data_IF_043784096370
#
_entry.id   IF_043784096370
#
_cell.length_a   1.000
_cell.length_b   1.000
_cell.length_c   1.000
_cell.angle_alpha   90.00
_cell.angle_beta   90.00
_cell.angle_gamma   90.00
#
_symmetry.space_group_name_H-M   'P 1'
#
loop_
_entity.id
_entity.type
_entity.pdbx_description
1 polymer ?
#
# COMPACT_ATOMS: atom_id res chain seq x y z
N UNK A 1 -2.61 3.64 -1.01
CA UNK A 1 -1.05 3.28 -1.21
C UNK A 1 -0.55 3.13 -2.69
N UNK A 2 0.76 3.89 -3.15
CA UNK A 2 0.61 4.29 -4.56
C UNK A 2 1.13 2.74 -4.85
N UNK A 3 0.52 1.88 -5.93
CA UNK A 3 0.88 0.50 -6.46
C UNK A 3 1.65 0.75 -7.72
N UNK A 4 1.30 1.86 -8.29
CA UNK A 4 2.03 2.28 -9.51
C UNK A 4 1.60 3.74 -10.04
N UNK A 5 3.58 4.42 -10.40
CA UNK A 5 2.97 5.66 -10.72
C UNK A 5 3.80 5.89 -12.65
N UNK A 6 3.01 6.17 -12.91
CA UNK A 6 3.92 6.91 -14.26
C UNK A 6 3.68 8.14 -14.60
N UNK A 7 3.89 9.27 -15.83
CA UNK A 7 4.10 10.01 -16.32
C UNK A 7 2.56 10.84 -16.10
N UNK A 8 1.22 10.40 -16.38
CA UNK A 8 0.02 10.55 -16.59
C UNK A 8 -0.79 10.48 -15.33
N UNK A 9 -0.33 9.22 -14.78
CA UNK A 9 -1.30 9.14 -13.42
C UNK A 9 -0.61 8.42 -12.64
N UNK A 10 -1.09 8.06 -11.20
CA UNK A 10 -0.63 7.64 -10.19
C UNK A 10 -2.16 6.46 -9.59
N UNK A 11 -2.22 5.52 -9.75
CA UNK A 11 -2.61 4.07 -8.64
C UNK A 11 -2.18 3.98 -7.43
N UNK A 12 -3.42 4.09 -7.08
CA UNK A 12 -3.55 4.24 -5.52
C UNK A 12 -4.48 2.80 -5.21
N UNK A 13 -3.94 1.77 -4.20
CA UNK A 13 -5.10 0.63 -3.53
C UNK A 13 -4.99 1.60 -2.27
N UNK A 14 -7.08 1.20 -2.18
CA UNK A 14 -7.06 1.87 -0.83
C UNK A 14 -7.13 0.72 0.05
N UNK A 15 -7.60 0.42 1.03
CA UNK A 15 -7.21 -0.31 1.92
C UNK A 15 -8.38 -1.50 1.83
N UNK A 16 -9.52 -1.31 1.72
CA UNK A 16 -10.47 -2.40 0.28
C UNK A 16 -10.12 -3.28 -0.56
N UNK A 17 -8.75 -2.95 -1.12
CA UNK A 17 -7.79 -3.17 -2.04
C UNK A 17 -8.31 -3.03 -3.72
N UNK A 18 -9.42 -1.63 -3.39
CA UNK A 18 -9.66 -1.20 -4.71
C UNK A 18 -8.48 -0.03 -5.30
N UNK A 19 -8.53 -0.59 -6.83
CA UNK A 19 -7.53 0.31 -7.21
C UNK A 19 -8.29 1.68 -7.81
N UNK A 20 -7.57 3.03 -7.56
CA UNK A 20 -8.01 4.19 -8.18
C UNK A 20 -7.10 4.71 -8.72
N UNK A 21 -7.29 5.47 -10.00
CA UNK A 21 -6.33 6.12 -10.77
C UNK A 21 -6.60 7.76 -10.50
N UNK A 22 -5.94 8.16 -10.25
CA UNK A 22 -5.67 9.82 -10.06
C UNK A 22 -4.67 10.30 -11.52
N UNK A 23 -5.29 11.26 -12.27
CA UNK A 23 -4.04 11.74 -13.47
C UNK A 23 -3.52 12.98 -12.93
N UNK A 24 -2.13 12.50 -13.12
CA UNK A 24 -1.04 13.57 -12.50
C UNK A 24 -1.27 14.89 -12.47
N UNK A 25 -1.85 15.23 -12.94
CA UNK A 25 -2.50 16.94 -13.47
C UNK A 25 -3.29 17.52 -11.96
N UNK A 26 -4.01 16.74 -11.47
CA UNK A 26 -5.07 16.39 -10.70
C UNK A 26 -4.58 16.19 -9.12
N UNK A 27 -2.90 15.84 -9.04
CA UNK A 27 -2.28 15.94 -7.94
C UNK A 27 -1.62 17.14 -7.52
N UNK A 28 -2.15 18.21 -6.85
CA UNK A 28 -1.49 19.47 -6.27
C UNK A 28 -0.58 18.81 -4.79
N UNK A 29 -0.27 17.84 -4.33
CA UNK A 29 0.69 17.65 -2.97
C UNK A 29 0.51 16.02 -3.19
N UNK A 30 1.67 15.07 -2.80
CA UNK A 30 1.98 14.26 -2.33
C UNK A 30 2.96 13.97 -1.17
N UNK A 31 1.73 13.84 0.11
CA UNK A 31 2.31 13.49 1.08
C UNK A 31 2.64 12.15 2.03
N UNK A 32 3.58 12.00 2.46
CA UNK A 32 3.91 10.45 2.93
C UNK A 32 2.86 10.34 4.03
N UNK A 33 1.98 9.29 4.05
CA UNK A 33 1.08 9.07 4.86
C UNK A 33 1.75 8.32 6.17
N UNK A 34 1.45 8.88 7.83
CA UNK A 34 2.29 7.81 8.66
C UNK A 34 0.91 6.71 9.02
N UNK A 35 0.04 6.87 8.51
CA UNK A 35 -1.26 5.51 8.72
C UNK A 35 -0.85 4.24 7.44
N UNK A 36 -0.49 3.13 8.47
CA UNK A 36 -0.07 1.99 7.64
C UNK A 36 -1.37 1.93 7.11
N UNK A 37 -1.38 1.04 5.82
CA UNK A 37 -2.70 0.34 5.32
C UNK A 37 -2.63 -1.13 5.58
N UNK A 38 -1.63 -1.33 6.50
CA UNK A 38 -1.79 -2.54 6.80
C UNK A 38 -2.99 -2.67 8.00
N UNK A 39 -3.78 -3.40 8.02
CA UNK A 39 -4.93 -3.35 9.29
C UNK A 39 -4.33 -3.90 10.94
N UNK A 40 -4.70 -2.74 11.84
CA UNK A 40 -3.98 -2.83 13.30
C UNK A 40 -4.43 -4.20 13.51
N UNK A 41 -3.41 -5.02 14.45
CA UNK A 41 -3.65 -6.38 14.90
C UNK A 41 -4.06 -7.42 14.30
N UNK A 42 -3.59 -7.50 13.01
CA UNK A 42 -3.32 -9.14 12.28
C UNK A 42 -1.81 -9.23 12.45
N UNK A 43 -0.85 -8.65 13.32
CA UNK A 43 0.30 -9.10 13.98
C UNK A 43 0.01 -10.12 15.25
N UNK A 44 -1.42 -9.67 15.62
CA UNK A 44 -1.47 -10.08 16.79
C UNK A 44 -2.86 -11.69 16.91
N UNK A 45 -2.91 -11.71 15.26
CA UNK A 45 -3.55 -12.95 15.20
C UNK A 45 -2.46 -14.53 14.45
N UNK A 46 -1.38 -13.64 14.26
CA UNK A 46 -0.34 -14.33 13.56
C UNK A 46 0.75 -14.24 13.93
N UNK A 47 1.14 -15.98 14.16
CA UNK A 47 2.80 -16.54 15.16
C UNK A 47 3.80 -15.42 14.07
N UNK A 48 4.89 -15.58 14.72
CA UNK A 48 5.94 -15.05 14.57
C UNK A 48 6.35 -14.89 12.76
N UNK A 49 6.40 -16.69 12.39
CA UNK A 49 6.49 -17.44 11.04
C UNK A 49 5.46 -16.72 10.69
N UNK A 50 4.68 -16.85 10.37
CA UNK A 50 3.64 -16.14 9.58
C UNK A 50 3.88 -14.72 9.54
N UNK A 51 4.48 -13.86 10.41
CA UNK A 51 4.38 -12.51 9.90
C UNK A 51 5.54 -12.30 9.40
N UNK A 52 6.46 -13.26 9.53
CA UNK A 52 8.31 -13.36 8.64
C UNK A 52 7.74 -13.58 7.07
N UNK A 53 6.55 -14.53 6.61
CA UNK A 53 6.65 -15.36 5.88
C UNK A 53 5.66 -14.07 5.14
N UNK A 54 4.63 -12.97 6.01
CA UNK A 54 3.96 -12.13 4.84
C UNK A 54 4.96 -10.72 4.72
N UNK A 55 5.83 -10.43 5.62
CA UNK A 55 6.81 -9.57 5.06
C UNK A 55 7.62 -10.30 4.37
N UNK A 56 8.09 -11.41 4.17
CA UNK A 56 8.97 -11.56 3.10
C UNK A 56 8.14 -11.63 1.06
N UNK A 57 6.55 -11.69 1.43
CA UNK A 57 5.58 -11.53 0.36
C UNK A 57 5.51 -10.56 -0.25
N UNK A 58 5.51 -8.86 1.12
CA UNK A 58 5.91 -8.03 0.72
C UNK A 58 7.22 -7.12 0.17
N UNK A 59 8.28 -7.55 0.51
CA UNK A 59 9.11 -7.20 -0.15
C UNK A 59 9.19 -7.63 -0.95
N UNK A 60 9.37 -9.05 -1.62
CA UNK A 60 9.23 -9.43 -2.74
C UNK A 60 8.87 -8.97 -3.84
N UNK A 61 6.90 -8.56 -3.57
CA UNK A 61 6.38 -7.70 -4.38
C UNK A 61 6.56 -6.23 -4.84
N UNK A 62 7.94 -5.79 -4.54
CA UNK A 62 8.73 -4.71 -4.42
C UNK A 62 9.01 -4.31 -6.15
#
# INVERSE_FOLDING_TARGET
MIVRETADALYLRTSQLAEIRIARHDVDELQPSNVSIMPQGLEKTMTDQEFADLLEFLYQRR
#
